data_IF_187841542183
#
_entry.id   IF_187841542183
#
_cell.length_a   1.000
_cell.length_b   1.000
_cell.length_c   1.000
_cell.angle_alpha   90.00
_cell.angle_beta   90.00
_cell.angle_gamma   90.00
#
_symmetry.space_group_name_H-M   'P 1'
#
loop_
_entity.id
_entity.type
_entity.pdbx_description
1 polymer ?
#
# COMPACT_ATOMS: atom_id res chain seq x y z
N UNK A 1 -26.74 28.12 30.60
CA UNK A 1 -25.22 27.84 30.03
C UNK A 1 -25.63 27.66 28.53
N UNK A 2 -25.39 27.90 27.69
CA UNK A 2 -26.18 27.85 26.34
C UNK A 2 -25.53 27.31 25.04
N UNK A 3 -26.01 26.11 24.64
CA UNK A 3 -25.26 25.27 23.71
C UNK A 3 -25.10 26.10 22.35
N UNK A 4 -23.37 25.83 21.72
CA UNK A 4 -22.89 26.32 20.95
C UNK A 4 -22.83 25.83 19.50
N UNK A 5 -23.81 25.91 18.68
CA UNK A 5 -23.75 26.10 17.18
C UNK A 5 -23.99 24.83 15.91
N UNK A 6 -24.97 25.13 15.41
CA UNK A 6 -25.25 24.80 13.84
C UNK A 6 -24.50 25.83 13.42
N UNK A 7 -24.55 25.73 12.40
CA UNK A 7 -23.12 26.32 11.38
C UNK A 7 -23.51 27.72 10.13
N UNK A 8 -22.89 28.85 10.64
CA UNK A 8 -22.84 29.85 9.38
C UNK A 8 -21.04 29.73 8.95
N UNK A 9 -21.66 29.18 7.48
CA UNK A 9 -20.77 29.50 6.39
C UNK A 9 -20.82 28.25 5.72
N UNK A 10 -20.76 28.32 4.50
CA UNK A 10 -20.81 27.52 3.36
C UNK A 10 -19.84 26.67 3.67
N UNK A 11 -19.44 25.43 4.12
CA UNK A 11 -18.79 24.45 3.97
C UNK A 11 -19.22 24.28 2.39
N UNK A 12 -18.16 23.71 1.24
CA UNK A 12 -18.62 22.91 0.71
C UNK A 12 -19.04 21.67 0.79
N UNK A 13 -19.59 21.21 -0.10
CA UNK A 13 -20.02 19.75 0.38
C UNK A 13 -18.75 18.50 0.84
N UNK A 14 -18.70 18.78 1.76
CA UNK A 14 -17.79 17.20 2.44
C UNK A 14 -18.20 16.22 1.57
N UNK A 15 -17.97 16.29 0.09
CA UNK A 15 -18.32 14.73 -0.64
C UNK A 15 -17.63 13.52 -0.12
N UNK A 16 -18.52 12.92 0.53
CA UNK A 16 -18.53 11.70 1.22
C UNK A 16 -17.45 11.16 0.25
N UNK A 17 -16.58 10.58 0.91
CA UNK A 17 -15.28 9.97 0.22
C UNK A 17 -16.49 8.75 -0.73
N UNK A 18 -16.20 8.71 -2.15
CA UNK A 18 -16.60 7.81 -2.93
C UNK A 18 -15.67 6.38 -2.68
N UNK A 19 -16.02 5.21 -2.15
CA UNK A 19 -15.38 4.00 -1.49
C UNK A 19 -16.19 2.99 -2.59
N UNK A 20 -15.18 2.04 -3.27
CA UNK A 20 -15.50 0.88 -3.94
C UNK A 20 -15.12 -0.18 -3.26
N UNK A 21 -16.04 -1.21 -2.73
CA UNK A 21 -15.73 -2.43 -2.16
C UNK A 21 -14.40 -3.22 -2.44
N UNK A 22 -13.54 -3.42 -1.84
CA UNK A 22 -11.92 -4.17 -1.86
C UNK A 22 -11.94 -5.30 -1.37
N UNK A 23 -11.49 -6.19 -2.86
CA UNK A 23 -11.34 -7.51 -2.38
C UNK A 23 -9.28 -7.86 -2.37
N UNK A 24 -8.66 -8.44 -1.31
CA UNK A 24 -7.27 -8.57 -1.29
C UNK A 24 -7.12 -10.10 -1.87
N UNK A 25 -6.34 -10.03 -2.85
CA UNK A 25 -5.97 -11.61 -3.41
C UNK A 25 -4.46 -11.56 -4.03
N UNK A 26 -4.19 -12.39 -4.78
CA UNK A 26 -2.84 -13.09 -5.26
C UNK A 26 -2.55 -11.76 -6.58
N UNK A 27 -1.50 -11.26 -6.59
CA UNK A 27 -1.32 -10.81 -7.82
C UNK A 27 -1.96 -10.74 -9.24
N UNK A 28 -2.66 -11.98 -9.23
CA UNK A 28 -2.99 -12.19 -10.69
C UNK A 28 -4.44 -11.84 -10.52
N UNK A 29 -4.98 -12.08 -9.88
CA UNK A 29 -6.54 -11.20 -9.78
C UNK A 29 -6.07 -9.88 -10.77
N UNK A 30 -5.86 -9.00 -10.15
CA UNK A 30 -5.12 -7.49 -11.30
C UNK A 30 -4.60 -7.65 -12.76
N UNK A 31 -4.80 -6.43 -13.55
CA UNK A 31 -3.95 -6.62 -14.71
C UNK A 31 -2.70 -6.83 -14.59
N UNK A 32 -1.83 -7.99 -15.53
CA UNK A 32 -0.53 -8.15 -16.04
C UNK A 32 -0.18 -7.19 -16.92
N UNK A 33 1.04 -5.89 -16.49
CA UNK A 33 1.24 -5.38 -17.42
C UNK A 33 2.54 -5.79 -17.68
N UNK A 34 3.04 -5.91 -19.10
CA UNK A 34 4.11 -6.78 -19.10
C UNK A 34 4.85 -8.09 -18.86
N UNK A 35 3.41 -8.93 -18.78
CA UNK A 35 3.97 -9.86 -17.72
C UNK A 35 4.46 -9.89 -16.80
N UNK A 36 4.79 -8.38 -15.45
CA UNK A 36 4.98 -8.72 -14.44
C UNK A 36 3.85 -8.99 -13.95
N UNK A 37 4.19 -9.52 -13.13
CA UNK A 37 2.80 -9.71 -11.59
C UNK A 37 3.48 -9.60 -9.96
N UNK A 38 2.69 -8.93 -9.46
CA UNK A 38 2.61 -8.77 -7.94
C UNK A 38 2.66 -9.88 -7.13
N UNK A 39 2.74 -9.45 -6.32
CA UNK A 39 2.88 -10.88 -5.44
C UNK A 39 1.19 -11.21 -4.59
N UNK A 40 0.69 -10.11 -4.49
CA UNK A 40 -1.08 -9.25 -4.02
C UNK A 40 -1.54 -8.53 -4.80
N UNK A 41 -2.86 -8.18 -4.77
CA UNK A 41 -3.30 -7.25 -5.30
C UNK A 41 -4.72 -6.78 -4.34
N UNK A 42 -4.67 -5.51 -4.69
CA UNK A 42 -6.01 -4.92 -4.26
C UNK A 42 -7.10 -4.59 -5.26
N UNK A 43 -8.07 -5.39 -5.41
CA UNK A 43 -8.69 -5.11 -6.65
C UNK A 43 -10.44 -5.08 -6.11
N UNK A 44 -11.07 -4.01 -7.28
CA UNK A 44 -12.49 -4.23 -6.95
C UNK A 44 -13.54 -4.90 -6.75
N UNK A 45 -14.21 -4.83 -5.81
CA UNK A 45 -15.24 -6.41 -6.34
C UNK A 45 -16.24 -6.02 -7.24
N UNK A 46 -16.36 -7.16 -8.30
CA UNK A 46 -17.32 -6.97 -9.39
C UNK A 46 -16.61 -6.57 -10.41
N UNK A 47 -15.45 -6.01 -10.46
CA UNK A 47 -14.82 -5.70 -11.48
C UNK A 47 -14.27 -6.71 -12.80
N UNK A 48 -13.46 -6.11 -13.38
CA UNK A 48 -12.97 -7.53 -14.37
C UNK A 48 -11.48 -7.89 -14.15
N UNK A 49 -11.78 -9.50 -13.07
CA UNK A 49 -10.78 -10.01 -12.89
C UNK A 49 -9.47 -10.07 -13.91
N UNK A 50 -8.77 -9.75 -13.56
CA UNK A 50 -7.30 -10.20 -14.79
C UNK A 50 -7.05 -8.67 -15.52
N UNK A 51 -8.13 -7.94 -15.31
CA UNK A 51 -8.26 -6.91 -16.27
C UNK A 51 -8.04 -5.22 -15.21
N UNK A 52 -8.37 -5.49 -14.25
CA UNK A 52 -8.49 -4.64 -13.08
C UNK A 52 -7.15 -4.19 -12.60
N UNK A 53 -7.34 -2.67 -12.35
CA UNK A 53 -5.52 -1.78 -11.47
C UNK A 53 -5.84 -2.50 -9.91
N UNK A 54 -4.77 -2.60 -10.34
CA UNK A 54 -4.15 -3.54 -8.84
C UNK A 54 -4.15 -1.84 -7.77
N UNK A 55 -4.62 -1.34 -6.88
CA UNK A 55 -4.96 -0.23 -6.35
C UNK A 55 -3.64 -0.01 -5.20
N UNK A 56 -3.00 -1.31 -4.55
CA UNK A 56 -2.06 -1.38 -4.02
C UNK A 56 -0.98 -2.70 -4.20
N UNK A 57 0.18 -3.13 -5.00
CA UNK A 57 0.59 -3.89 -5.46
C UNK A 57 1.36 -4.18 -4.31
N UNK A 58 1.50 -5.11 -3.69
CA UNK A 58 2.20 -5.95 -2.79
C UNK A 58 3.12 -7.01 -3.26
N UNK A 59 5.12 -7.09 -2.34
CA UNK A 59 5.59 -7.95 -2.65
C UNK A 59 5.78 -8.69 -1.30
N UNK A 60 5.24 -9.96 -1.15
CA UNK A 60 5.63 -10.83 0.01
C UNK A 60 7.11 -11.48 -0.05
N UNK A 61 7.76 -11.48 0.66
CA UNK A 61 9.26 -12.37 1.07
C UNK A 61 9.72 -12.46 2.01
N UNK A 62 10.20 -13.61 2.87
CA UNK A 62 10.71 -14.06 4.16
C UNK A 62 11.82 -13.91 4.11
N UNK A 63 12.17 -13.29 5.66
CA UNK A 63 12.80 -12.01 6.08
C UNK A 63 14.50 -12.43 5.98
N UNK A 64 14.87 -13.45 5.51
CA UNK A 64 16.26 -14.26 5.47
C UNK A 64 16.74 -13.84 3.80
N UNK A 65 15.43 -13.17 2.69
CA UNK A 65 15.72 -12.73 1.86
C UNK A 65 15.51 -10.84 1.65
N UNK A 66 14.97 -10.33 2.62
CA UNK A 66 14.47 -9.44 2.39
C UNK A 66 13.80 -8.47 4.24
N UNK A 67 14.63 -7.99 4.55
CA UNK A 67 13.96 -7.05 5.90
C UNK A 67 14.72 -5.67 6.04
N UNK A 68 14.31 -4.63 6.85
CA UNK A 68 14.30 -3.45 6.89
C UNK A 68 16.05 -3.36 7.26
N UNK A 69 16.51 -4.08 8.58
CA UNK A 69 17.38 -3.75 8.84
C UNK A 69 18.91 -4.06 7.28
N UNK A 70 18.41 -4.63 6.58
CA UNK A 70 19.42 -5.35 5.31
C UNK A 70 19.75 -3.59 4.74
N UNK A 71 19.02 -2.20 5.11
CA UNK A 71 19.59 -1.48 4.62
C UNK A 71 20.36 -0.91 4.90
N UNK A 72 20.80 -1.17 6.27
CA UNK A 72 21.83 -0.65 7.07
C UNK A 72 23.34 -1.91 6.83
N UNK A 73 23.11 -2.95 6.19
CA UNK A 73 24.20 -4.17 6.33
C UNK A 73 25.69 -3.81 5.99
N UNK A 74 26.63 -3.87 6.52
CA UNK A 74 27.65 -3.77 5.80
C UNK A 74 28.01 -4.34 4.47
N UNK A 75 27.15 -5.42 4.06
CA UNK A 75 27.86 -6.08 2.81
C UNK A 75 26.98 -5.03 1.76
N UNK A 76 27.34 -4.79 0.68
CA UNK A 76 26.56 -3.84 -0.76
C UNK A 76 25.68 -5.07 -1.30
N UNK A 77 25.74 -6.24 -0.63
CA UNK A 77 24.54 -7.09 -1.48
C UNK A 77 23.60 -6.98 -0.21
N UNK A 78 23.54 -6.81 0.60
CA UNK A 78 22.33 -6.89 1.61
C UNK A 78 21.88 -5.13 0.96
N UNK A 79 22.50 -4.38 1.31
CA UNK A 79 21.81 -2.93 0.31
C UNK A 79 21.14 -2.80 -0.77
N UNK A 80 22.02 -3.83 -1.80
CA UNK A 80 21.46 -4.18 -2.84
C UNK A 80 20.22 -5.18 -3.11
N UNK A 81 19.85 -5.75 -2.42
CA UNK A 81 18.27 -6.80 -2.49
C UNK A 81 17.82 -5.58 -1.79
N UNK A 82 18.11 -5.42 -0.63
CA UNK A 82 16.75 -3.92 -0.15
C UNK A 82 16.41 -3.32 -0.75
N UNK A 83 17.14 -2.69 -2.12
CA UNK A 83 16.98 -1.47 -2.58
C UNK A 83 16.26 -1.72 -3.65
N UNK A 84 16.38 -3.21 -4.56
CA UNK A 84 16.05 -4.35 -5.75
C UNK A 84 14.52 -4.41 -5.48
N UNK A 85 13.72 -4.93 -4.29
CA UNK A 85 12.61 -4.67 -3.84
C UNK A 85 11.80 -3.99 -3.78
N UNK A 86 12.58 -2.50 -3.24
CA UNK A 86 11.64 -1.43 -2.94
C UNK A 86 11.52 -1.04 -4.79
N UNK A 87 12.40 -1.35 -5.39
CA UNK A 87 12.38 -1.49 -6.77
C UNK A 87 11.42 -1.60 -7.57
N UNK A 88 10.99 -2.97 -7.17
CA UNK A 88 10.49 -3.75 -7.60
C UNK A 88 8.62 -3.21 -7.54
N UNK A 89 8.33 -2.96 -6.16
CA UNK A 89 7.16 -2.45 -5.39
C UNK A 89 6.96 -1.44 -6.41
N UNK A 90 7.79 -0.11 -6.43
CA UNK A 90 7.75 0.88 -7.01
C UNK A 90 7.49 0.49 -8.84
N UNK A 91 8.35 -0.06 -9.02
CA UNK A 91 7.41 -0.50 -10.68
C UNK A 91 6.17 -0.79 -11.20
N UNK A 92 6.07 -1.61 -9.92
CA UNK A 92 4.37 -2.20 -9.99
C UNK A 92 3.26 -0.77 -9.96
N UNK A 93 3.88 0.00 -8.82
CA UNK A 93 3.01 1.12 -8.70
C UNK A 93 2.83 2.41 -9.98
N UNK A 94 4.28 1.75 -10.64
CA UNK A 94 4.34 3.24 -11.81
C UNK A 94 2.95 2.04 -12.74
N UNK A 95 3.03 0.95 -13.03
CA UNK A 95 2.39 0.45 -14.26
C UNK A 95 0.76 0.26 -13.91
N UNK A 96 0.76 0.69 -12.70
CA UNK A 96 -0.86 0.73 -11.98
C UNK A 96 -0.81 1.58 -11.55
N UNK A 97 -0.31 2.84 -11.65
CA UNK A 97 -0.68 4.40 -11.52
C UNK A 97 -0.92 4.28 -10.30
N UNK A 98 -0.75 3.86 -9.14
CA UNK A 98 -1.33 3.71 -8.02
C UNK A 98 -0.15 4.96 -6.77
N UNK A 99 -1.02 5.10 -6.27
CA UNK A 99 -0.51 5.94 -5.00
C UNK A 99 0.47 5.26 -3.57
N UNK A 100 -0.26 3.65 -3.62
CA UNK A 100 0.09 3.19 -2.66
C UNK A 100 0.73 1.75 -3.09
N UNK A 101 1.52 1.23 -2.07
CA UNK A 101 1.84 -0.07 -2.46
C UNK A 101 3.01 -0.39 -1.09
N UNK A 102 3.35 -1.62 -1.24
CA UNK A 102 4.13 -2.52 -0.31
C UNK A 102 4.81 -3.23 -0.23
N UNK A 103 6.06 -3.55 1.04
CA UNK A 103 6.32 -4.96 1.30
C UNK A 103 5.93 -5.67 2.86
N UNK A 104 5.77 -7.26 2.37
CA UNK A 104 5.28 -7.57 3.53
C UNK A 104 6.43 -9.07 3.88
N UNK A 105 7.40 -9.12 4.92
CA UNK A 105 7.68 -10.44 5.31
C UNK A 105 7.21 -11.41 6.21
N UNK A 106 7.55 -11.98 6.70
CA UNK A 106 7.12 -13.30 7.42
C UNK A 106 7.60 -12.55 9.22
N UNK A 107 8.27 -11.09 9.09
CA UNK A 107 8.73 -10.44 10.54
C UNK A 107 8.59 -9.00 10.41
N UNK A 108 8.04 -8.44 9.41
CA UNK A 108 7.51 -7.17 9.20
C UNK A 108 6.65 -6.60 7.68
N UNK A 109 6.15 -5.29 8.30
CA UNK A 109 5.04 -4.77 7.39
C UNK A 109 5.89 -3.30 7.02
N UNK A 110 5.60 -2.92 5.65
CA UNK A 110 6.45 -1.85 5.38
C UNK A 110 5.86 -1.42 3.94
N UNK A 111 4.95 0.16 4.40
CA UNK A 111 4.52 0.34 3.32
C UNK A 111 5.01 1.44 2.39
N UNK A 112 5.12 2.04 1.23
CA UNK A 112 5.83 3.02 0.92
C UNK A 112 5.17 4.29 0.71
N UNK A 113 5.75 5.24 0.87
CA UNK A 113 5.29 6.97 1.09
C UNK A 113 5.37 7.33 0.25
N UNK A 114 6.08 6.99 -1.35
CA UNK A 114 6.20 8.02 -2.07
C UNK A 114 6.10 7.90 -3.88
N UNK A 115 5.33 8.58 -4.42
CA UNK A 115 5.13 8.08 -6.04
C UNK A 115 6.18 9.25 -6.71
N UNK A 116 6.82 9.77 -6.18
CA UNK A 116 8.29 10.47 -7.17
C UNK A 116 9.25 10.01 -7.17
N UNK A 117 9.23 8.81 -7.27
CA UNK A 117 10.43 7.89 -7.47
C UNK A 117 11.51 7.50 -6.34
N UNK A 118 11.33 8.36 -5.17
CA UNK A 118 12.38 7.38 -3.98
C UNK A 118 11.95 6.36 -3.46
N UNK A 119 12.82 6.09 -2.79
CA UNK A 119 12.36 4.52 -2.06
C UNK A 119 12.00 4.74 -0.73
N UNK A 120 11.18 6.01 -0.31
CA UNK A 120 11.14 6.55 0.94
C UNK A 120 9.93 5.35 1.55
N UNK A 121 10.30 4.50 2.69
CA UNK A 121 9.24 3.48 3.29
C UNK A 121 9.11 4.39 4.62
N UNK A 122 7.24 4.19 5.23
CA UNK A 122 7.40 4.21 6.62
C UNK A 122 8.00 3.01 7.62
N UNK A 123 8.08 3.80 8.95
CA UNK A 123 8.28 2.78 9.82
C UNK A 123 7.89 1.56 9.90
N UNK A 124 8.60 0.26 10.17
CA UNK A 124 8.22 -0.94 9.78
C UNK A 124 7.78 -1.50 10.61
N UNK A 125 6.35 -2.14 10.26
CA UNK A 125 5.75 -2.68 11.74
C UNK A 125 5.84 -4.33 12.06
N UNK A 126 6.81 -4.54 12.91
CA UNK A 126 6.67 -5.72 12.91
C UNK A 126 5.50 -6.95 13.46
N UNK A 127 5.81 -8.34 13.17
CA UNK A 127 4.16 -8.84 13.14
C UNK A 127 3.89 -9.04 14.95
N UNK A 128 4.76 -9.42 15.77
CA UNK A 128 4.56 -8.99 17.14
C UNK A 128 4.66 -7.81 17.71
N UNK A 129 4.09 -6.31 16.95
CA UNK A 129 3.52 -5.36 17.16
C UNK A 129 2.16 -5.79 17.45
N UNK A 130 1.27 -4.85 17.93
CA UNK A 130 -0.18 -4.84 18.29
C UNK A 130 -0.34 -4.38 19.67
N UNK A 131 -1.60 -4.00 19.87
CA UNK A 131 -2.69 -3.26 20.82
C UNK A 131 -2.82 -1.88 21.01
N UNK A 132 -3.66 -1.64 21.77
CA UNK A 132 -3.69 0.28 22.04
C UNK A 132 -2.61 1.18 21.42
N UNK A 133 -2.79 1.91 20.59
CA UNK A 133 -1.74 2.84 19.91
C UNK A 133 -0.86 2.29 19.51
N UNK A 134 -0.50 1.29 19.24
CA UNK A 134 0.45 0.30 18.63
C UNK A 134 -0.06 -0.69 17.05
N UNK A 135 0.39 -0.29 15.93
CA UNK A 135 -0.27 -0.51 14.87
C UNK A 135 -0.03 -2.30 14.33
N UNK A 136 -0.70 -2.93 14.09
CA UNK A 136 -0.31 -4.60 13.52
C UNK A 136 -0.08 -4.56 12.42
N UNK A 137 0.29 -5.66 11.90
CA UNK A 137 0.83 -6.19 10.39
C UNK A 137 -0.75 -6.41 9.64
N UNK A 138 -1.88 -6.99 10.20
CA UNK A 138 -3.32 -7.04 9.87
C UNK A 138 -3.94 -5.72 9.69
N UNK A 139 -3.97 -5.04 11.05
CA UNK A 139 -4.64 -3.56 11.04
C UNK A 139 -3.89 -2.76 9.45
N UNK A 140 -2.53 -2.85 9.30
CA UNK A 140 -2.01 -2.02 8.39
C UNK A 140 -1.97 -2.81 6.84
N UNK A 141 -2.45 -3.79 6.83
CA UNK A 141 -3.39 -4.52 5.29
C UNK A 141 -4.53 -3.93 5.16
N UNK A 142 -5.37 -4.08 6.20
CA UNK A 142 -7.09 -3.67 6.44
C UNK A 142 -7.19 -2.19 6.26
N UNK A 143 -5.93 -1.47 6.77
CA UNK A 143 -6.02 0.42 6.54
C UNK A 143 -5.48 0.56 5.34
N UNK A 144 -4.60 -0.08 4.85
CA UNK A 144 -4.70 0.39 3.13
C UNK A 144 -5.73 -0.60 2.65
N UNK A 145 -6.23 -1.16 2.43
CA UNK A 145 -7.65 -1.59 1.83
C UNK A 145 -8.45 -0.39 1.96
N UNK A 146 -8.46 0.37 3.23
CA UNK A 146 -9.60 1.51 3.20
C UNK A 146 -8.73 2.69 2.41
N UNK A 147 -7.93 2.66 2.49
CA UNK A 147 -7.42 4.21 1.73
C UNK A 147 -7.53 3.66 -0.06
N UNK A 148 -7.16 2.56 -0.39
CA UNK A 148 -7.91 2.02 -2.06
C UNK A 148 -8.80 2.06 -2.40
N UNK A 149 -9.48 1.79 -1.18
CA UNK A 149 -11.04 1.61 -1.53
C UNK A 149 -11.61 2.82 -1.94
N UNK A 150 -11.04 4.55 -1.73
CA UNK A 150 -11.35 5.54 -2.01
C UNK A 150 -10.88 6.03 -3.39
N UNK A 151 -11.88 5.79 -4.35
CA UNK A 151 -11.76 6.10 -5.84
C UNK A 151 -11.27 7.37 -6.01
N UNK A 152 -11.06 8.78 -5.62
CA UNK A 152 -10.64 9.86 -5.86
C UNK A 152 -9.22 9.82 -5.47
N UNK A 153 -8.38 9.13 -4.68
CA UNK A 153 -7.12 8.80 -3.72
C UNK A 153 -6.33 8.00 -4.25
N UNK A 154 -6.52 6.98 -4.53
CA UNK A 154 -5.83 5.62 -4.26
C UNK A 154 -5.13 5.66 -5.68
N UNK A 155 -5.15 6.52 -6.83
CA UNK A 155 -4.07 6.70 -7.66
C UNK A 155 -3.20 7.88 -7.51
N UNK A 156 -2.34 8.07 -8.15
CA UNK A 156 -1.26 8.75 -8.47
C UNK A 156 -2.18 9.83 -9.38
N UNK A 157 -2.96 11.16 -8.66
CA UNK A 157 -3.08 11.40 -10.16
C UNK A 157 -1.77 12.53 -10.94
N UNK A 158 -2.24 12.34 -12.52
CA UNK A 158 -1.71 12.68 -13.50
C UNK A 158 -1.71 14.55 -13.31
#
# INVERSE_FOLDING_TARGET
MALYWMPSRFDPPVIPAQLSPITFDFGSAAALIDQFKPDTAYVVVGGNYTDDTNRAPGDLKVSWKWNTSMRFGESEAFRREYNQVLSQVNFYMKQHETRYGYVCSDTEFVKRLDGNGRLAIATPIPWTSGGVGQPSVLLALWYLGVLVAEDNNWALAV
#
